data_IF_830090401538
#
_entry.id   IF_830090401538
#
_cell.length_a   1.000
_cell.length_b   1.000
_cell.length_c   1.000
_cell.angle_alpha   90.00
_cell.angle_beta   90.00
_cell.angle_gamma   90.00
#
_symmetry.space_group_name_H-M   'P 1'
#
loop_
_entity.id
_entity.type
_entity.pdbx_description
1 polymer ?
#
# COMPACT_ATOMS: atom_id res chain seq x y z
N UNK A 1 3.41 -12.55 6.30
CA UNK A 1 3.84 -12.37 4.95
C UNK A 1 4.86 -13.12 4.28
N UNK A 2 4.98 -12.72 3.28
CA UNK A 2 6.61 -13.27 2.92
C UNK A 2 6.70 -12.45 1.69
N UNK A 3 8.01 -12.73 1.32
CA UNK A 3 8.50 -11.40 0.15
C UNK A 3 8.00 -11.74 -1.04
N UNK A 4 7.93 -13.35 -1.05
CA UNK A 4 6.87 -13.56 -2.88
C UNK A 4 6.11 -13.76 -3.00
N UNK A 5 5.15 -13.54 -2.26
CA UNK A 5 3.45 -12.92 -2.84
C UNK A 5 3.21 -11.70 -2.92
N UNK A 6 2.42 -12.10 -4.27
CA UNK A 6 1.81 -11.06 -5.22
C UNK A 6 0.81 -10.19 -4.56
N UNK A 7 0.98 -8.74 -3.26
CA UNK A 7 -0.20 -9.32 -2.90
C UNK A 7 0.78 -7.70 -2.11
N UNK A 8 -0.11 -6.39 -1.41
CA UNK A 8 -0.01 -5.29 -1.24
C UNK A 8 -1.02 -5.36 0.57
N UNK A 9 -0.58 -4.27 1.34
CA UNK A 9 -1.64 -4.27 2.68
C UNK A 9 -1.09 -3.06 3.38
N UNK A 10 -1.67 -2.49 4.14
CA UNK A 10 -1.78 -1.54 5.15
C UNK A 10 -2.16 -2.25 6.67
N UNK A 11 -1.56 -1.59 7.88
CA UNK A 11 -1.69 -1.83 9.18
C UNK A 11 -1.82 -0.80 9.84
N UNK A 12 -3.13 -0.89 10.49
CA UNK A 12 -3.24 0.21 11.33
C UNK A 12 -2.58 0.48 12.43
N UNK A 13 -2.47 -0.62 13.36
CA UNK A 13 -1.85 -0.72 14.50
C UNK A 13 -0.61 -0.24 14.32
N UNK A 14 0.22 -0.49 12.97
CA UNK A 14 1.80 0.21 13.16
C UNK A 14 1.59 1.64 12.37
N UNK A 15 0.37 1.92 11.17
CA UNK A 15 0.83 2.81 10.50
C UNK A 15 1.51 2.41 9.59
N UNK A 16 1.65 1.43 8.83
CA UNK A 16 2.65 0.86 7.70
C UNK A 16 1.98 0.33 6.93
N UNK A 17 2.26 0.76 5.21
CA UNK A 17 1.82 0.13 4.25
C UNK A 17 3.40 -1.09 3.89
N UNK A 18 2.85 -1.98 2.95
CA UNK A 18 3.93 -2.70 2.50
C UNK A 18 3.97 -3.51 1.28
N UNK A 19 5.28 -3.42 1.04
CA UNK A 19 4.93 -3.91 -0.55
C UNK A 19 5.60 -5.01 -0.73
N UNK A 20 5.44 -6.36 -0.55
CA UNK A 20 6.55 -7.49 -0.94
C UNK A 20 6.75 -7.41 -2.14
N UNK A 21 8.26 -7.96 -2.60
CA UNK A 21 9.07 -7.88 -3.56
C UNK A 21 7.89 -8.81 -4.72
N UNK A 22 7.46 -9.48 -4.13
CA UNK A 22 6.87 -10.61 -5.34
C UNK A 22 5.26 -9.30 -6.28
N UNK A 23 5.03 -8.35 -5.53
CA UNK A 23 4.03 -6.97 -6.21
C UNK A 23 5.10 -6.13 -7.43
N UNK A 24 6.59 -6.37 -7.07
CA UNK A 24 7.37 -4.88 -7.59
C UNK A 24 7.95 -5.85 -8.82
N UNK A 25 6.72 -6.32 -9.92
CA UNK A 25 7.12 -6.55 -11.13
C UNK A 25 6.07 -6.67 -12.13
N UNK A 26 6.68 -6.93 -13.59
CA UNK A 26 5.16 -6.37 -13.88
C UNK A 26 4.05 -7.33 -13.97
N UNK A 27 3.02 -6.73 -14.17
CA UNK A 27 2.57 -5.34 -14.98
C UNK A 27 2.66 -4.12 -14.37
N UNK A 28 2.47 -4.37 -13.24
CA UNK A 28 2.21 -3.05 -11.86
C UNK A 28 3.59 -2.26 -11.74
N UNK A 29 5.09 -3.27 -12.15
CA UNK A 29 6.08 -2.42 -12.21
C UNK A 29 7.56 -2.71 -12.85
N UNK A 30 7.98 -1.81 -13.68
CA UNK A 30 9.16 -2.11 -14.09
C UNK A 30 9.78 -0.78 -14.46
N UNK A 31 11.44 -1.59 -14.76
CA UNK A 31 12.35 -0.33 -14.77
C UNK A 31 12.27 0.21 -16.78
N UNK A 32 11.86 -0.55 -17.28
CA UNK A 32 11.44 -0.81 -18.58
C UNK A 32 10.67 -0.14 -19.34
N UNK A 33 9.61 -0.20 -18.29
CA UNK A 33 8.28 0.49 -18.59
C UNK A 33 7.73 1.95 -18.28
N UNK A 34 6.98 2.73 -19.57
CA UNK A 34 7.04 3.80 -19.17
C UNK A 34 6.46 4.37 -17.75
N UNK A 35 6.71 5.69 -17.23
CA UNK A 35 6.38 6.36 -16.42
C UNK A 35 4.70 6.34 -15.92
N UNK A 36 3.99 6.54 -17.36
CA UNK A 36 2.38 5.98 -16.71
C UNK A 36 1.88 5.14 -16.73
N UNK A 37 2.59 3.67 -17.34
CA UNK A 37 2.18 2.35 -16.73
C UNK A 37 2.65 2.01 -15.23
N UNK A 38 3.86 2.66 -15.03
CA UNK A 38 4.18 2.41 -13.60
C UNK A 38 3.14 2.94 -12.37
N UNK A 39 2.67 4.40 -12.81
CA UNK A 39 2.00 5.27 -11.97
C UNK A 39 0.40 4.35 -12.23
N UNK A 40 0.02 4.22 -13.28
CA UNK A 40 -0.91 3.22 -13.26
C UNK A 40 -1.16 1.80 -12.48
N UNK A 41 0.22 1.28 -12.76
CA UNK A 41 0.44 0.00 -11.70
C UNK A 41 0.67 -0.28 -10.40
N UNK A 42 1.98 0.32 -10.01
CA UNK A 42 2.18 0.08 -8.87
C UNK A 42 2.01 1.44 -8.37
N UNK A 43 2.19 2.57 -8.93
CA UNK A 43 1.59 3.98 -8.17
C UNK A 43 0.03 3.88 -7.53
N UNK A 44 -1.08 3.54 -8.32
CA UNK A 44 -2.37 3.26 -8.06
C UNK A 44 -2.66 2.38 -6.68
N UNK A 45 -1.91 0.82 -6.59
CA UNK A 45 -1.52 -0.15 -5.45
C UNK A 45 -0.84 0.76 -4.06
N UNK A 46 -0.33 1.69 -4.33
CA UNK A 46 0.53 2.58 -3.50
C UNK A 46 -0.77 3.60 -2.93
N UNK A 47 -1.20 4.10 -3.53
CA UNK A 47 -2.57 5.15 -3.12
C UNK A 47 -3.61 3.98 -2.65
N UNK A 48 -3.57 3.30 -2.92
CA UNK A 48 -4.93 2.42 -2.45
C UNK A 48 -4.41 1.97 -0.95
N UNK A 49 -3.28 1.37 -0.96
CA UNK A 49 -2.69 1.17 0.63
C UNK A 49 -2.58 2.45 1.19
N UNK A 50 -2.06 3.51 0.99
CA UNK A 50 -2.61 4.83 1.43
C UNK A 50 -3.86 4.76 1.98
N UNK A 51 -4.98 4.92 1.31
CA UNK A 51 -6.22 5.21 1.49
C UNK A 51 -6.65 4.43 2.30
N UNK A 52 -6.39 3.61 2.83
CA UNK A 52 -6.98 2.20 3.90
C UNK A 52 -6.36 3.13 4.96
N UNK A 53 -5.39 3.88 5.58
CA UNK A 53 -5.45 4.65 6.31
C UNK A 53 -6.70 5.76 6.34
N UNK A 54 -6.81 5.65 5.62
CA UNK A 54 -8.40 7.02 5.78
C UNK A 54 -9.76 6.35 6.03
N UNK A 55 -10.09 5.25 5.28
CA UNK A 55 -10.93 4.29 4.91
C UNK A 55 -11.96 4.56 6.07
N UNK A 56 -13.21 3.95 6.51
CA UNK A 56 -14.28 3.48 7.60
C UNK A 56 -13.78 2.91 8.96
N UNK A 57 -12.62 2.01 8.49
CA UNK A 57 -11.77 1.71 9.97
C UNK A 57 -10.40 1.99 10.11
N UNK A 58 -9.44 2.55 9.24
CA UNK A 58 -8.76 3.18 9.02
C UNK A 58 -8.64 4.49 9.96
N UNK A 59 -9.54 4.90 9.46
CA UNK A 59 -9.58 6.76 10.30
C UNK A 59 -10.18 6.29 11.73
N UNK A 60 -10.04 5.46 12.12
CA UNK A 60 -10.67 5.32 14.04
C UNK A 60 -8.77 5.07 14.52
N UNK A 61 -7.75 5.31 13.67
CA UNK A 61 -6.81 4.78 14.22
C UNK A 61 -5.89 6.36 14.27
N UNK A 62 -5.29 6.90 15.40
CA UNK A 62 -4.10 7.99 14.66
C UNK A 62 -3.11 7.79 14.07
N UNK A 63 -1.90 8.75 14.08
CA UNK A 63 -0.83 8.34 13.01
C UNK A 63 0.34 7.75 13.87
N UNK A 64 0.23 7.43 15.37
CA UNK A 64 0.72 6.05 15.55
C UNK A 64 0.10 4.58 16.09
N UNK A 65 -1.05 4.61 15.57
CA UNK A 65 -2.01 3.25 15.18
C UNK A 65 -2.50 3.11 16.71
N UNK A 66 -3.06 4.06 17.26
CA UNK A 66 -3.83 3.89 18.60
C UNK A 66 -5.30 4.08 17.94
N UNK A 67 -6.18 3.34 18.46
CA UNK A 67 -7.69 3.56 18.08
C UNK A 67 -8.29 4.57 19.45
N UNK A 68 -8.55 6.13 18.34
CA UNK A 68 -8.88 7.07 19.19
C UNK A 68 -9.92 7.68 17.98
N UNK A 69 -10.69 8.45 18.63
CA UNK A 69 -11.49 9.43 17.95
C UNK A 69 -10.35 11.08 17.79
N UNK A 70 -10.27 11.41 16.66
CA UNK A 70 -8.87 12.14 16.40
C UNK A 70 -9.58 13.25 16.23
#
# INVERSE_FOLDING_TARGET
MTPAIVNAYYNPTKNIIVFPAGILQAPFYSKKQSSSANYGGIGAVIAHEISHAFDNNGANFDEVGNMVNW
#
